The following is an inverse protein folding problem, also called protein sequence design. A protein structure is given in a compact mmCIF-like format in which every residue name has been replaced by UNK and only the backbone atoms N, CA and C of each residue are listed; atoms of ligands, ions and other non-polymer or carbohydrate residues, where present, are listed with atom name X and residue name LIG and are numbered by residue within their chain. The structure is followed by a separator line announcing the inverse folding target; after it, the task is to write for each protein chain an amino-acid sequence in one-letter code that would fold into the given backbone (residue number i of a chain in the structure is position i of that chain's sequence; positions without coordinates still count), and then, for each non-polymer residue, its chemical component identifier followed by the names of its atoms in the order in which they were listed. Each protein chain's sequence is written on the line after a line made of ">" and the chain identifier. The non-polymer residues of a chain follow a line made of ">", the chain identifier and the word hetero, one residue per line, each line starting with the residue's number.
data_IF_435998472936
#
_entry.id   IF_435998472936
#
_cell.length_a   1.000
_cell.length_b   1.000
_cell.length_c   1.000
_cell.angle_alpha   90.00
_cell.angle_beta   90.00
_cell.angle_gamma   90.00
#
_symmetry.space_group_name_H-M   'P 1'
#
loop_
_entity.id
_entity.type
_entity.pdbx_description
1 polymer ?
#
# COMPACT_ATOMS: atom_id res chain seq x y z
N UNK A 1 -11.89 -14.58 -20.86
CA UNK A 1 -13.38 -13.75 -20.50
C UNK A 1 -13.29 -13.94 -18.89
N UNK A 2 -14.31 -12.95 -18.25
CA UNK A 2 -14.31 -13.04 -16.89
C UNK A 2 -14.93 -14.11 -16.28
N UNK A 3 -14.31 -14.86 -15.11
CA UNK A 3 -15.20 -15.80 -14.33
C UNK A 3 -15.70 -14.99 -13.00
N UNK A 4 -16.45 -16.09 -12.41
CA UNK A 4 -17.13 -15.51 -11.36
C UNK A 4 -16.30 -15.34 -10.01
N UNK A 5 -16.40 -14.45 -9.17
CA UNK A 5 -15.61 -14.06 -8.22
C UNK A 5 -14.12 -14.22 -8.59
N UNK A 6 -13.71 -13.66 -9.93
CA UNK A 6 -12.06 -13.31 -10.59
C UNK A 6 -11.95 -11.82 -9.63
N UNK A 7 -10.78 -11.87 -8.88
CA UNK A 7 -10.30 -10.50 -8.17
C UNK A 7 -9.26 -10.05 -8.84
N UNK A 8 -8.29 -10.97 -9.65
CA UNK A 8 -7.33 -10.54 -10.66
C UNK A 8 -7.59 -10.12 -12.04
N UNK A 9 -6.49 -9.81 -12.76
CA UNK A 9 -6.80 -9.28 -14.44
C UNK A 9 -7.54 -10.99 -14.92
N UNK A 10 -7.75 -10.49 -16.30
CA UNK A 10 -8.11 -11.80 -17.02
C UNK A 10 -6.28 -12.35 -17.34
N UNK A 11 -6.22 -13.38 -18.28
CA UNK A 11 -5.17 -13.82 -18.64
C UNK A 11 -4.52 -13.38 -19.30
N UNK A 12 -3.60 -12.84 -19.85
CA UNK A 12 -3.04 -12.07 -21.17
C UNK A 12 -3.24 -12.53 -22.28
N UNK A 13 -4.17 -11.57 -22.91
CA UNK A 13 -4.37 -12.15 -24.89
C UNK A 13 -3.09 -11.44 -25.92
N UNK A 14 -2.26 -10.45 -24.76
CA UNK A 14 -1.16 -10.55 -26.38
C UNK A 14 0.00 -9.55 -24.84
N UNK A 15 1.38 -9.53 -25.34
CA UNK A 15 2.46 -9.01 -24.70
C UNK A 15 2.49 -8.08 -23.96
N UNK A 16 1.84 -7.10 -24.54
CA UNK A 16 1.57 -5.74 -23.96
C UNK A 16 0.79 -5.92 -22.66
N UNK A 17 -0.41 -7.06 -22.55
CA UNK A 17 -0.92 -6.89 -21.22
C UNK A 17 -0.17 -7.55 -20.22
N UNK A 18 0.36 -8.63 -20.73
CA UNK A 18 1.51 -9.46 -19.89
C UNK A 18 2.38 -8.53 -18.58
N UNK A 19 2.76 -7.25 -19.95
CA UNK A 19 3.78 -6.14 -19.65
C UNK A 19 3.08 -5.10 -18.25
N UNK A 20 1.96 -4.95 -18.66
CA UNK A 20 1.10 -4.17 -17.94
C UNK A 20 0.41 -4.96 -16.50
N UNK A 21 0.74 -6.14 -16.60
CA UNK A 21 0.06 -6.59 -15.18
C UNK A 21 1.47 -7.02 -14.26
N UNK A 22 2.44 -7.07 -14.84
CA UNK A 22 3.88 -7.08 -14.10
C UNK A 22 3.90 -5.90 -13.71
N UNK A 23 3.73 -4.33 -14.44
CA UNK A 23 3.51 -3.72 -13.80
C UNK A 23 2.71 -2.81 -12.99
N UNK A 24 1.11 -3.77 -12.64
CA UNK A 24 0.34 -3.62 -11.53
C UNK A 24 1.07 -3.93 -10.63
N UNK A 25 1.37 -5.17 -10.84
CA UNK A 25 1.93 -5.80 -9.49
C UNK A 25 3.00 -5.45 -8.83
N UNK A 26 3.67 -4.73 -9.59
CA UNK A 26 4.83 -3.93 -8.55
C UNK A 26 4.07 -2.64 -7.75
N UNK A 27 3.05 -1.90 -8.68
CA UNK A 27 2.70 -1.00 -7.94
C UNK A 27 1.75 -1.16 -6.84
N UNK A 28 1.21 -2.44 -6.99
CA UNK A 28 0.21 -2.94 -6.27
C UNK A 28 0.88 -3.17 -4.77
N UNK A 29 2.39 -4.10 -4.87
CA UNK A 29 2.73 -4.55 -3.75
C UNK A 29 3.60 -2.78 -3.37
N UNK A 30 3.77 -1.34 -3.89
CA UNK A 30 4.19 -0.69 -3.07
C UNK A 30 3.09 0.08 -2.89
N UNK A 31 1.67 0.18 -3.12
CA UNK A 31 0.71 0.57 -2.09
C UNK A 31 0.13 -0.24 -1.20
N UNK A 32 0.27 -1.48 -1.26
CA UNK A 32 -0.01 -2.42 0.03
C UNK A 32 0.55 -2.25 1.28
N UNK A 33 2.16 -1.80 0.77
CA UNK A 33 3.34 -1.59 1.55
C UNK A 33 3.02 0.32 2.71
N UNK A 34 2.65 1.05 1.64
CA UNK A 34 2.15 2.34 2.51
C UNK A 34 1.18 2.25 3.06
N UNK A 35 -0.21 1.74 2.74
CA UNK A 35 -1.62 1.26 3.56
C UNK A 35 -1.15 0.35 4.65
N UNK A 36 -0.50 -0.61 4.76
CA UNK A 36 0.18 -1.47 5.94
C UNK A 36 1.19 -0.38 6.79
N UNK A 37 1.80 -0.02 6.36
CA UNK A 37 2.55 1.19 6.97
C UNK A 37 1.80 2.42 7.87
N UNK A 38 1.03 3.19 7.25
CA UNK A 38 -0.41 3.78 7.92
C UNK A 38 -1.11 3.21 8.63
N UNK A 39 -1.73 1.87 8.47
CA UNK A 39 -2.76 1.57 9.33
C UNK A 39 -1.68 0.72 10.72
N UNK A 40 -0.77 0.01 10.70
CA UNK A 40 0.49 -0.21 12.14
C UNK A 40 0.50 1.40 12.87
N UNK A 41 0.71 2.69 12.00
CA UNK A 41 0.98 3.52 12.68
C UNK A 41 -0.24 4.35 13.83
N UNK A 42 -1.30 3.84 12.62
CA UNK A 42 -2.48 4.25 13.62
C UNK A 42 -2.72 3.46 14.79
N UNK A 43 -2.79 2.26 14.44
CA UNK A 43 -3.09 0.95 15.65
C UNK A 43 -2.28 1.54 16.85
N UNK A 44 -1.11 1.97 16.35
CA UNK A 44 0.03 2.19 17.58
C UNK A 44 -0.28 2.97 18.50
N UNK A 45 -0.43 4.67 17.60
CA UNK A 45 -1.14 6.01 18.10
C UNK A 45 -2.40 5.57 19.02
N UNK A 46 -3.33 4.90 18.63
CA UNK A 46 -4.39 4.41 19.15
C UNK A 46 -4.18 3.22 20.57
N UNK A 47 -3.47 2.46 20.42
CA UNK A 47 -2.88 1.76 21.08
C UNK A 47 -2.02 2.27 22.58
N UNK A 48 -1.61 3.01 22.25
CA UNK A 48 -0.32 3.61 23.49
C UNK A 48 -0.94 4.88 24.20
N UNK A 49 -0.54 4.55 25.23
CA UNK A 49 -1.21 5.97 26.09
C UNK A 49 -0.36 7.56 26.00
N UNK A 50 -1.48 7.84 25.46
CA UNK A 50 -1.22 9.07 24.90
C UNK A 50 -0.34 10.07 25.94
N UNK A 51 0.77 10.75 26.27
CA UNK A 51 1.66 11.55 27.30
C UNK A 51 1.59 12.82 25.70
N UNK A 52 1.03 14.12 26.13
CA UNK A 52 1.15 15.54 25.12
C UNK A 52 2.40 15.66 25.91
N UNK A 53 3.53 15.74 25.11
CA UNK A 53 5.15 16.29 24.93
C UNK A 53 5.37 17.16 23.76
N UNK A 54 5.41 18.00 23.59
CA UNK A 54 5.58 18.87 22.25
C UNK A 54 7.31 18.52 21.54
N UNK A 55 7.29 17.42 20.74
CA UNK A 55 8.64 17.26 20.22
C UNK A 55 8.65 18.07 18.85
N UNK A 56 9.68 18.14 18.01
CA UNK A 56 10.39 19.29 17.24
C UNK A 56 10.40 18.30 15.91
N UNK A 57 9.67 18.97 15.30
CA UNK A 57 9.02 17.94 13.86
C UNK A 57 10.02 18.12 12.57
N UNK A 58 10.99 18.88 12.48
CA UNK A 58 11.61 19.39 11.51
C UNK A 58 12.94 17.91 10.95
N UNK A 59 13.06 17.01 11.75
CA UNK A 59 13.56 15.96 11.58
C UNK A 59 12.46 14.84 10.50
N UNK A 60 11.05 14.59 10.83
CA UNK A 60 10.54 13.95 10.47
C UNK A 60 9.68 14.31 9.14
N UNK A 61 9.83 15.65 8.85
CA UNK A 61 8.92 17.09 8.00
C UNK A 61 10.03 16.23 6.37
N UNK A 62 11.52 16.06 6.55
CA UNK A 62 12.09 15.91 5.75
C UNK A 62 12.41 14.24 5.06
N UNK A 63 11.43 13.13 5.84
CA UNK A 63 11.87 11.57 5.60
C UNK A 63 10.71 11.46 4.65
#
# INVERSE_FOLDING_TARGET
>A
MANQSQINFQDASSPIIEELIKFHDHALIVVLAICTLVLYLLTLILTEKLTANTVDAQTIELV
#
